data_IF_647367611221
#
_entry.id   IF_647367611221
#
_cell.length_a   1.000
_cell.length_b   1.000
_cell.length_c   1.000
_cell.angle_alpha   90.00
_cell.angle_beta   90.00
_cell.angle_gamma   90.00
#
_symmetry.space_group_name_H-M   'P 1'
#
loop_
_entity.id
_entity.type
_entity.pdbx_description
1 polymer ?
#
# COMPACT_ATOMS: atom_id res chain seq x y z
N UNK A 1 -33.12 -24.28 -9.43
CA UNK A 1 -31.67 -24.58 -9.09
C UNK A 1 -31.46 -24.19 -7.58
N UNK A 2 -31.79 -25.09 -6.99
CA UNK A 2 -31.97 -24.91 -5.12
C UNK A 2 -30.76 -24.25 -4.38
N UNK A 3 -30.60 -23.18 -4.04
CA UNK A 3 -29.06 -23.03 -2.77
C UNK A 3 -28.88 -24.08 -2.02
N UNK A 4 -28.06 -24.63 -1.98
CA UNK A 4 -27.05 -25.52 -1.97
C UNK A 4 -26.49 -24.93 -0.20
N UNK A 5 -26.95 -24.01 0.36
CA UNK A 5 -26.27 -23.43 1.30
C UNK A 5 -25.93 -24.91 2.21
N UNK A 6 -25.29 -25.18 3.20
CA UNK A 6 -25.45 -25.88 4.24
C UNK A 6 -26.76 -25.86 4.96
N UNK A 7 -27.36 -27.48 4.50
CA UNK A 7 -28.84 -27.91 4.84
C UNK A 7 -28.81 -27.74 6.82
N UNK A 8 -27.86 -27.70 7.35
CA UNK A 8 -28.10 -27.67 8.89
C UNK A 8 -27.20 -26.11 9.24
N UNK A 9 -28.54 -26.29 10.61
CA UNK A 9 -27.42 -24.66 11.45
C UNK A 9 -26.11 -25.41 11.91
N UNK A 10 -26.31 -26.35 12.22
CA UNK A 10 -24.38 -27.04 12.78
C UNK A 10 -23.59 -26.71 11.84
N UNK A 11 -23.76 -26.74 10.49
CA UNK A 11 -22.86 -27.20 9.57
C UNK A 11 -22.34 -25.43 8.99
N UNK A 12 -23.40 -24.68 9.17
CA UNK A 12 -23.10 -23.12 9.13
C UNK A 12 -22.10 -22.84 10.53
N UNK A 13 -22.75 -23.26 11.90
CA UNK A 13 -21.83 -22.81 12.68
C UNK A 13 -20.68 -22.90 12.85
N UNK A 14 -20.38 -24.66 12.57
CA UNK A 14 -18.74 -24.91 12.61
C UNK A 14 -18.01 -24.54 11.79
N UNK A 15 -18.29 -24.30 10.44
CA UNK A 15 -17.75 -23.05 9.14
C UNK A 15 -17.40 -21.89 10.10
N UNK A 16 -18.58 -21.26 10.48
CA UNK A 16 -18.15 -19.81 11.34
C UNK A 16 -17.09 -19.81 12.06
N UNK A 17 -17.55 -20.95 12.85
CA UNK A 17 -16.50 -20.97 14.12
C UNK A 17 -14.93 -21.23 13.86
N UNK A 18 -14.60 -22.24 12.48
CA UNK A 18 -13.41 -22.04 11.87
C UNK A 18 -12.78 -21.04 11.32
N UNK A 19 -13.37 -19.94 10.77
CA UNK A 19 -13.15 -18.95 9.90
C UNK A 19 -12.72 -18.24 10.99
N UNK A 20 -13.50 -17.74 12.22
CA UNK A 20 -13.27 -17.49 13.25
C UNK A 20 -11.55 -17.38 13.89
N UNK A 21 -11.48 -18.48 14.77
CA UNK A 21 -10.57 -19.92 14.50
C UNK A 21 -9.29 -19.25 14.21
N UNK A 22 -9.16 -19.34 12.26
CA UNK A 22 -8.37 -18.83 11.98
C UNK A 22 -7.89 -17.48 11.57
N UNK A 23 -9.06 -16.66 11.78
CA UNK A 23 -8.85 -14.87 11.55
C UNK A 23 -8.12 -14.75 12.83
N UNK A 24 -8.58 -15.34 14.21
CA UNK A 24 -7.52 -15.28 15.34
C UNK A 24 -6.19 -15.25 15.71
N UNK A 25 -5.72 -16.66 15.01
CA UNK A 25 -4.56 -17.50 15.09
C UNK A 25 -3.83 -16.40 13.97
N UNK A 26 -4.19 -15.96 12.48
CA UNK A 26 -3.92 -15.12 11.77
C UNK A 26 -3.94 -13.77 11.95
N UNK A 27 -5.13 -13.08 13.20
CA UNK A 27 -4.15 -11.85 13.77
C UNK A 27 -3.11 -11.83 14.64
N UNK A 28 -2.76 -12.60 15.48
CA UNK A 28 -2.16 -12.67 16.17
C UNK A 28 -0.66 -13.07 15.55
N UNK A 29 -0.50 -14.44 14.45
CA UNK A 29 0.06 -14.21 13.60
C UNK A 29 0.99 -12.90 13.24
N UNK A 30 0.21 -12.01 12.73
CA UNK A 30 0.20 -10.99 11.75
C UNK A 30 0.61 -10.03 13.34
N UNK A 31 0.41 -10.22 13.89
CA UNK A 31 1.03 -8.98 15.26
C UNK A 31 1.87 -9.32 15.95
N UNK A 32 2.71 -10.81 16.14
CA UNK A 32 3.90 -11.05 16.21
C UNK A 32 4.92 -10.79 15.70
N UNK A 33 4.67 -11.49 13.79
CA UNK A 33 5.55 -11.23 13.07
C UNK A 33 6.07 -9.23 12.79
N UNK A 34 4.92 -8.47 13.07
CA UNK A 34 5.28 -7.13 13.07
C UNK A 34 6.02 -6.91 14.72
N UNK A 35 6.03 -7.04 15.37
CA UNK A 35 6.33 -7.06 16.46
C UNK A 35 8.15 -7.56 16.31
N UNK A 36 8.33 -8.77 15.76
CA UNK A 36 9.76 -9.20 15.60
C UNK A 36 10.32 -8.43 14.27
N UNK A 37 9.52 -8.27 13.07
CA UNK A 37 10.26 -7.60 11.84
C UNK A 37 10.52 -6.42 12.15
N UNK A 38 9.84 -5.63 13.07
CA UNK A 38 10.37 -3.92 13.23
C UNK A 38 11.69 -3.47 13.73
N UNK A 39 12.30 -4.54 14.79
CA UNK A 39 13.75 -4.08 15.58
C UNK A 39 14.60 -4.17 13.84
N UNK A 40 14.77 -5.34 13.22
CA UNK A 40 15.61 -5.53 11.90
C UNK A 40 15.02 -4.51 11.18
N UNK A 41 13.78 -4.27 11.17
CA UNK A 41 13.81 -3.30 10.16
C UNK A 41 14.64 -1.73 10.58
N UNK A 42 14.65 -1.95 11.89
CA UNK A 42 14.95 -0.62 12.76
C UNK A 42 16.92 -0.37 12.69
N UNK A 43 17.50 -1.47 12.40
CA UNK A 43 18.78 -1.66 12.87
C UNK A 43 19.11 -1.80 11.26
N UNK A 44 18.40 -2.16 9.99
CA UNK A 44 18.84 -2.29 8.60
C UNK A 44 18.61 -0.62 8.41
N UNK A 45 17.27 0.16 8.62
CA UNK A 45 17.67 1.36 8.61
C UNK A 45 18.57 2.06 8.92
N UNK A 46 19.04 1.96 10.14
CA UNK A 46 20.02 3.29 10.90
C UNK A 46 21.26 2.47 10.24
N UNK A 47 21.88 1.72 9.58
CA UNK A 47 23.07 1.37 9.01
C UNK A 47 22.63 1.92 7.41
N UNK A 48 22.06 1.84 6.42
CA UNK A 48 21.61 2.60 5.59
C UNK A 48 21.72 4.46 5.79
N UNK A 49 21.20 4.47 6.78
CA UNK A 49 21.00 6.23 7.00
C UNK A 49 23.00 6.44 7.11
N UNK A 50 23.32 5.75 7.85
CA UNK A 50 25.14 6.13 8.06
C UNK A 50 26.12 6.17 7.15
N UNK A 51 25.93 5.12 6.08
CA UNK A 51 26.46 4.54 4.92
C UNK A 51 25.82 5.54 4.02
N UNK A 52 24.85 6.44 3.83
CA UNK A 52 24.08 7.49 2.78
C UNK A 52 25.08 8.22 3.42
N UNK A 53 25.35 8.85 4.77
CA UNK A 53 25.48 10.20 4.57
C UNK A 53 27.12 9.99 4.43
N UNK A 54 27.63 8.66 4.89
CA UNK A 54 28.94 8.59 4.67
C UNK A 54 29.64 9.09 3.03
N UNK A 55 28.34 8.15 2.21
CA UNK A 55 28.67 8.53 0.76
C UNK A 55 28.44 9.84 0.65
N UNK A 56 27.56 10.33 0.83
CA UNK A 56 26.94 11.77 0.39
C UNK A 56 28.22 13.11 1.34
N UNK A 57 29.24 12.62 1.95
CA UNK A 57 30.05 13.33 2.74
C UNK A 57 31.43 13.26 1.22
N UNK A 58 31.70 11.97 1.53
CA UNK A 58 32.75 11.58 0.37
C UNK A 58 32.81 12.11 -1.30
N UNK A 59 31.32 11.29 -1.64
CA UNK A 59 31.74 11.49 -3.03
C UNK A 59 30.08 12.48 -3.77
N UNK A 60 29.69 12.95 -2.89
CA UNK A 60 28.45 13.64 -3.41
C UNK A 60 27.22 13.18 -3.35
N UNK A 61 27.50 11.55 -3.30
CA UNK A 61 26.48 10.66 -3.69
C UNK A 61 24.99 10.98 -3.34
N UNK A 62 24.01 10.83 -4.31
CA UNK A 62 22.57 10.70 -4.29
C UNK A 62 22.05 9.53 -4.30
N UNK A 63 21.46 9.02 -3.40
CA UNK A 63 20.53 7.72 -3.61
C UNK A 63 19.42 7.67 -5.11
N UNK A 64 19.97 6.55 -5.54
CA UNK A 64 19.28 6.31 -7.08
C UNK A 64 16.99 6.07 -6.37
N UNK A 65 17.39 5.34 -5.46
CA UNK A 65 16.08 5.16 -5.00
C UNK A 65 15.47 6.78 -4.67
N UNK A 66 15.93 7.48 -4.35
CA UNK A 66 15.28 9.19 -4.07
C UNK A 66 14.65 9.46 -5.13
N UNK A 67 15.19 9.40 -6.40
CA UNK A 67 15.57 9.80 -7.68
C UNK A 67 14.11 9.07 -8.15
N UNK A 68 13.92 7.50 -7.85
CA UNK A 68 12.94 7.23 -8.60
C UNK A 68 11.90 7.26 -8.03
N UNK A 69 11.73 7.61 -6.78
CA UNK A 69 10.53 7.95 -5.59
C UNK A 69 9.85 9.23 -6.26
N UNK A 70 11.06 10.41 -6.39
CA UNK A 70 10.55 11.61 -7.07
C UNK A 70 9.77 11.68 -8.11
N UNK A 71 10.38 10.82 -9.18
CA UNK A 71 9.85 11.13 -10.86
C UNK A 71 8.53 10.04 -10.21
N UNK A 72 8.43 8.85 -9.73
CA UNK A 72 6.82 8.26 -9.56
C UNK A 72 5.66 9.93 -9.09
N UNK A 73 6.44 10.19 -8.12
CA UNK A 73 5.70 11.27 -7.41
C UNK A 73 5.05 12.36 -8.49
N UNK A 74 6.44 12.77 -9.65
CA UNK A 74 6.32 14.05 -10.49
C UNK A 74 5.15 13.26 -11.89
N UNK A 75 5.15 12.12 -12.12
CA UNK A 75 4.37 11.63 -13.17
C UNK A 75 2.96 11.36 -12.63
N UNK A 76 2.50 11.08 -11.50
CA UNK A 76 1.31 10.91 -10.82
C UNK A 76 0.77 12.51 -10.73
N UNK A 77 1.34 13.24 -9.95
CA UNK A 77 0.72 14.92 -10.07
C UNK A 77 0.83 15.54 -11.55
N UNK A 78 1.85 14.84 -12.74
CA UNK A 78 1.70 15.44 -14.27
C UNK A 78 -0.24 14.99 -14.74
N UNK A 79 -0.15 13.25 -14.31
CA UNK A 79 -0.84 12.51 -14.70
C UNK A 79 -2.86 13.42 -14.24
N UNK A 80 -2.31 13.55 -12.86
CA UNK A 80 -3.80 14.17 -12.12
C UNK A 80 -3.56 15.73 -12.65
N UNK A 81 -3.03 16.37 -12.92
CA UNK A 81 -3.32 17.41 -13.78
C UNK A 81 -3.98 17.52 -15.06
N UNK A 82 -3.25 16.39 -15.55
CA UNK A 82 -3.69 16.33 -16.91
C UNK A 82 -5.61 15.75 -17.10
N UNK A 83 -5.72 14.91 -16.33
CA UNK A 83 -6.87 14.64 -15.91
C UNK A 83 -7.90 15.45 -15.59
N UNK A 84 -7.59 16.44 -14.65
CA UNK A 84 -8.06 17.63 -14.03
C UNK A 84 -8.37 18.48 -15.35
N UNK A 85 -7.29 18.93 -15.60
CA UNK A 85 -7.12 20.11 -17.16
C UNK A 85 -8.56 19.53 -18.34
N UNK A 86 -8.33 18.28 -18.71
CA UNK A 86 -9.46 17.63 -19.76
C UNK A 86 -11.03 17.54 -18.77
N UNK A 87 -10.95 17.31 -17.69
CA UNK A 87 -12.88 17.48 -16.97
C UNK A 87 -13.09 19.13 -17.11
N UNK A 88 -12.19 20.28 -16.84
CA UNK A 88 -12.14 21.58 -16.92
C UNK A 88 -12.95 21.80 -18.44
N UNK A 89 -11.97 21.33 -19.53
CA UNK A 89 -12.10 21.46 -21.01
C UNK A 89 -13.50 20.79 -21.65
N UNK A 90 -14.22 19.88 -21.13
CA UNK A 90 -15.13 19.24 -21.34
C UNK A 90 -16.22 19.77 -20.84
N UNK A 91 -16.28 20.38 -19.71
CA UNK A 91 -17.28 21.33 -18.74
C UNK A 91 -17.19 22.37 -19.32
N UNK A 92 -16.34 23.12 -19.67
CA UNK A 92 -16.52 24.09 -20.74
C UNK A 92 -17.09 24.28 -22.08
N UNK A 93 -17.09 23.26 -22.70
CA UNK A 93 -17.34 22.75 -24.05
C UNK A 93 -18.58 22.67 -23.70
N UNK A 94 -19.57 21.73 -22.45
CA UNK A 94 -20.79 21.51 -22.54
C UNK A 94 -21.08 23.57 -22.04
N UNK A 95 -20.87 24.20 -21.37
CA UNK A 95 -21.34 25.31 -20.99
C UNK A 95 -21.37 26.01 -22.15
N UNK A 96 -20.87 26.20 -23.16
CA UNK A 96 -20.76 27.23 -23.94
C UNK A 96 -21.54 26.55 -25.29
N UNK A 97 -21.80 25.09 -25.39
CA UNK A 97 -22.85 24.76 -26.45
C UNK A 97 -24.41 24.75 -26.08
N UNK A 98 -24.55 25.35 -25.43
CA UNK A 98 -26.01 25.94 -24.91
C UNK A 98 -26.28 27.00 -24.82
#
# INVERSE_FOLDING_TARGET
MGLCFPSTPKKLAMTVAFFLSGAAIFAVGVHLSYVNVAPQQARTKARDELVMETLKKKYGYTSPYKMLARDDSSGKRSQESSVRDNYARARNDLFWNM
#
